data_IF_780241367165
#
_entry.id   IF_780241367165
#
_cell.length_a   1.000
_cell.length_b   1.000
_cell.length_c   1.000
_cell.angle_alpha   90.00
_cell.angle_beta   90.00
_cell.angle_gamma   90.00
#
_symmetry.space_group_name_H-M   'P 1'
#
loop_
_entity.id
_entity.type
_entity.pdbx_description
1 polymer ?
#
# COMPACT_ATOMS: atom_id res chain seq x y z
N UNK A 1 25.20 3.06 6.84
CA UNK A 1 23.74 2.44 7.38
C UNK A 1 23.59 2.26 5.75
N UNK A 2 23.38 0.50 5.71
CA UNK A 2 22.39 0.09 4.19
C UNK A 2 21.86 0.01 3.97
N UNK A 3 21.44 1.09 3.37
CA UNK A 3 19.64 1.29 2.89
C UNK A 3 19.54 -0.37 2.59
N UNK A 4 18.27 -1.48 2.69
CA UNK A 4 17.84 -2.32 2.09
C UNK A 4 17.33 -2.14 1.15
N UNK A 5 17.84 -1.33 0.16
CA UNK A 5 17.16 -1.14 -1.08
C UNK A 5 15.73 -1.77 -1.72
N UNK A 6 14.90 -1.73 -1.72
CA UNK A 6 13.86 -2.01 -1.92
C UNK A 6 13.45 -2.50 -3.57
N UNK A 7 13.47 -3.70 -3.93
CA UNK A 7 13.85 -4.09 -5.44
C UNK A 7 13.21 -3.25 -6.13
N UNK A 8 12.08 -2.85 -5.74
CA UNK A 8 11.04 -1.93 -6.61
C UNK A 8 11.12 -0.63 -6.14
N UNK A 9 10.96 0.60 -7.02
CA UNK A 9 11.35 1.89 -6.32
C UNK A 9 10.27 2.51 -5.72
N UNK A 10 10.17 3.30 -4.94
CA UNK A 10 9.20 3.86 -4.16
C UNK A 10 8.35 4.46 -4.90
N UNK A 11 8.49 5.00 -5.85
CA UNK A 11 8.08 5.69 -6.96
C UNK A 11 6.91 5.18 -7.67
N UNK A 12 7.06 3.55 -7.64
CA UNK A 12 6.48 2.43 -8.44
C UNK A 12 5.80 2.20 -7.77
N UNK A 13 5.80 2.14 -6.41
CA UNK A 13 4.66 1.88 -5.35
C UNK A 13 3.64 2.81 -5.17
N UNK A 14 4.47 3.56 -5.23
CA UNK A 14 2.79 5.17 -5.37
C UNK A 14 2.15 4.54 -6.77
N UNK A 15 2.78 4.56 -7.46
CA UNK A 15 2.05 4.60 -8.39
C UNK A 15 1.10 3.05 -8.67
N UNK A 16 1.45 2.47 -8.34
CA UNK A 16 0.73 1.04 -7.72
C UNK A 16 -0.37 1.18 -6.59
N UNK A 17 -0.25 2.02 -5.72
CA UNK A 17 -1.21 2.18 -5.16
C UNK A 17 -2.45 2.94 -5.04
N UNK A 18 -2.04 3.98 -6.20
CA UNK A 18 -3.03 5.27 -6.68
C UNK A 18 -3.79 4.76 -8.16
N UNK A 19 -3.23 3.66 -8.51
CA UNK A 19 -3.60 3.36 -9.61
C UNK A 19 -4.85 2.40 -9.23
N UNK A 20 -4.22 1.31 -8.35
CA UNK A 20 -4.94 0.70 -7.62
C UNK A 20 -6.28 0.93 -7.40
N UNK A 21 -6.47 2.12 -6.43
CA UNK A 21 -7.43 2.53 -5.44
C UNK A 21 -8.12 3.25 -6.86
N UNK A 22 -8.12 3.90 -7.61
CA UNK A 22 -8.78 4.51 -8.79
C UNK A 22 -9.67 3.22 -9.54
N UNK A 23 -8.80 2.49 -9.20
CA UNK A 23 -8.96 0.71 -10.47
C UNK A 23 -10.76 0.28 -9.52
N UNK A 24 -10.11 -0.09 -8.28
CA UNK A 24 -11.21 -0.45 -7.11
C UNK A 24 -12.39 0.46 -7.63
N UNK A 25 -12.25 1.70 -7.41
CA UNK A 25 -13.52 2.64 -7.33
C UNK A 25 -14.04 2.31 -8.80
N UNK A 26 -13.66 2.36 -9.45
CA UNK A 26 -13.99 2.57 -11.33
C UNK A 26 -14.61 0.90 -11.29
N UNK A 27 -14.43 -0.02 -10.87
CA UNK A 27 -14.88 -1.11 -11.09
C UNK A 27 -15.89 -1.43 -9.86
N UNK A 28 -15.91 -0.53 -9.06
CA UNK A 28 -16.93 -0.68 -8.12
C UNK A 28 -18.25 0.32 -8.68
N UNK A 29 -17.84 1.30 -9.06
CA UNK A 29 -18.88 1.43 -10.06
C UNK A 29 -19.22 1.28 -10.90
N UNK A 30 -18.56 0.45 -12.16
CA UNK A 30 -19.35 -0.39 -13.12
C UNK A 30 -19.79 -1.20 -12.42
N UNK A 31 -19.45 -1.94 -11.50
CA UNK A 31 -20.54 -3.38 -10.68
C UNK A 31 -21.92 -2.53 -10.72
N UNK A 32 -21.67 -1.29 -10.15
CA UNK A 32 -23.36 -0.66 -9.08
C UNK A 32 -23.84 0.15 -10.88
N UNK A 33 -23.71 -0.06 -11.86
CA UNK A 33 -24.14 0.39 -13.06
C UNK A 33 -24.16 -1.01 -13.92
N UNK A 34 -24.44 -2.23 -13.89
CA UNK A 34 -24.56 -3.48 -14.09
C UNK A 34 -23.68 -3.30 -15.47
N UNK A 35 -22.80 -3.18 -15.60
CA UNK A 35 -22.30 -3.59 -17.15
C UNK A 35 -21.54 -4.82 -16.83
N UNK A 36 -21.92 -5.71 -18.24
CA UNK A 36 -20.99 -7.18 -18.09
C UNK A 36 -19.70 -7.34 -17.62
N UNK A 37 -18.62 -6.51 -18.28
CA UNK A 37 -17.50 -6.72 -17.67
C UNK A 37 -17.16 -6.24 -16.25
N UNK A 38 -18.30 -6.01 -15.11
CA UNK A 38 -17.58 -5.25 -14.55
C UNK A 38 -16.95 -6.70 -13.15
N UNK A 39 -17.80 -7.69 -13.35
CA UNK A 39 -17.08 -9.04 -12.59
C UNK A 39 -15.33 -9.17 -12.97
N UNK A 40 -15.01 -9.50 -14.01
CA UNK A 40 -13.93 -9.24 -14.17
C UNK A 40 -13.02 -7.96 -13.62
N UNK A 41 -13.52 -6.87 -14.60
CA UNK A 41 -12.52 -5.57 -13.52
C UNK A 41 -12.34 -5.75 -12.82
N UNK A 42 -13.25 -6.04 -11.30
CA UNK A 42 -13.20 -6.06 -10.63
C UNK A 42 -12.03 -7.42 -9.83
N UNK A 43 -12.62 -8.43 -10.35
CA UNK A 43 -11.38 -9.80 -9.86
C UNK A 43 -9.96 -9.19 -10.16
N UNK A 44 -9.74 -8.77 -11.40
CA UNK A 44 -8.00 -8.00 -11.54
C UNK A 44 -7.98 -6.93 -10.99
N UNK A 45 -8.81 -6.07 -10.43
CA UNK A 45 -8.23 -4.94 -9.62
C UNK A 45 -8.09 -5.93 -7.93
N UNK A 46 -8.78 -6.31 -7.60
CA UNK A 46 -8.76 -7.33 -6.29
C UNK A 46 -7.30 -8.23 -6.15
N UNK A 47 -6.88 -8.92 -7.36
CA UNK A 47 -5.57 -9.10 -7.96
C UNK A 47 -4.27 -8.15 -7.93
N UNK A 48 -4.49 -7.17 -8.25
CA UNK A 48 -3.55 -5.81 -8.24
C UNK A 48 -3.42 -5.76 -6.49
N UNK A 49 -4.73 -5.08 -6.39
CA UNK A 49 -4.99 -4.81 -5.07
C UNK A 49 -3.95 -5.74 -4.23
N UNK A 50 -4.10 -6.76 -3.80
CA UNK A 50 -3.72 -7.79 -3.12
C UNK A 50 -1.72 -7.55 -2.96
N UNK A 51 -1.47 -7.76 -4.58
CA UNK A 51 -0.16 -7.81 -4.91
C UNK A 51 0.18 -6.44 -3.89
N UNK A 52 -0.31 -5.27 -4.35
CA UNK A 52 0.17 -4.37 -3.71
C UNK A 52 0.59 -3.97 -2.54
N UNK A 53 -0.84 -4.53 -1.85
CA UNK A 53 -0.81 -4.86 -0.10
C UNK A 53 0.14 -5.78 0.00
N UNK A 54 0.59 -6.56 -0.58
CA UNK A 54 2.18 -7.27 0.01
C UNK A 54 3.18 -6.46 0.01
N UNK A 55 3.15 -5.75 -1.22
CA UNK A 55 4.67 -4.81 -1.93
C UNK A 55 4.71 -4.09 -0.71
N UNK A 56 3.76 -3.36 0.12
CA UNK A 56 3.64 -2.07 1.09
C UNK A 56 4.13 -2.76 2.58
N UNK A 57 3.32 -4.02 2.81
CA UNK A 57 3.61 -5.01 3.72
C UNK A 57 4.85 -5.18 4.56
N UNK A 58 5.39 -5.21 2.82
CA UNK A 58 6.92 -6.03 3.08
C UNK A 58 8.02 -4.76 2.90
N UNK A 59 7.37 -4.01 2.54
CA UNK A 59 8.36 -2.53 3.08
C UNK A 59 8.39 -2.33 4.17
N UNK A 60 6.94 -2.28 5.01
CA UNK A 60 6.84 -2.07 6.62
C UNK A 60 7.75 -3.10 7.22
N UNK A 61 7.74 -4.59 7.20
CA UNK A 61 8.42 -5.76 7.10
C UNK A 61 9.88 -5.60 7.23
N UNK A 62 10.67 -4.86 6.33
CA UNK A 62 12.24 -4.94 5.98
C UNK A 62 12.70 -2.94 6.46
N UNK A 63 11.79 -2.60 6.70
CA UNK A 63 12.16 -1.33 7.22
C UNK A 63 11.74 -1.19 8.95
N UNK A 64 12.90 -0.43 9.45
CA UNK A 64 12.68 0.03 10.79
C UNK A 64 12.16 1.53 10.97
N UNK A 65 10.76 0.84 10.86
CA UNK A 65 10.07 2.48 11.73
C UNK A 65 9.17 2.52 12.55
N UNK A 66 9.20 3.72 13.05
CA UNK A 66 8.68 4.06 14.46
C UNK A 66 7.18 3.17 14.66
N UNK A 67 6.52 3.11 15.68
CA UNK A 67 5.12 1.91 15.74
C UNK A 67 4.77 1.26 14.38
N UNK A 68 5.66 0.40 13.99
CA UNK A 68 5.61 -0.79 13.37
C UNK A 68 4.52 -1.64 13.59
N UNK A 69 4.43 -2.30 14.74
CA UNK A 69 2.90 -2.94 14.67
C UNK A 69 1.72 -2.42 14.76
N UNK A 70 1.48 -0.97 15.11
CA UNK A 70 0.25 -0.37 14.36
C UNK A 70 0.18 -0.18 12.86
N UNK A 71 1.55 0.07 12.67
CA UNK A 71 0.92 0.51 10.80
C UNK A 71 0.78 -0.89 10.58
N UNK A 72 1.58 -1.97 10.68
CA UNK A 72 1.35 -3.30 10.19
C UNK A 72 -0.28 -3.94 10.74
N UNK A 73 -0.85 -3.66 11.97
CA UNK A 73 -2.14 -3.44 11.99
C UNK A 73 -3.57 -3.07 11.41
N UNK A 74 -2.79 -1.41 10.81
CA UNK A 74 -3.89 -0.84 10.18
C UNK A 74 -4.06 -1.14 8.95
N UNK A 75 -2.87 -2.14 7.88
CA UNK A 75 -3.44 -2.02 6.98
C UNK A 75 -4.22 -3.79 6.70
N UNK A 76 -4.49 -4.23 7.86
CA UNK A 76 -5.46 -5.22 7.99
C UNK A 76 -6.88 -4.26 8.30
N UNK A 77 -7.33 -3.62 9.34
CA UNK A 77 -8.79 -2.86 9.54
C UNK A 77 -8.98 -1.45 8.52
N UNK A 78 -8.35 -1.56 7.71
CA UNK A 78 -8.22 -0.51 7.12
C UNK A 78 -7.00 -0.23 5.25
N UNK A 79 -7.09 -1.52 4.99
CA UNK A 79 -6.12 -2.11 3.85
C UNK A 79 -6.34 -1.27 2.43
N UNK A 80 -7.04 -0.21 2.29
CA UNK A 80 -6.94 0.61 1.01
C UNK A 80 -6.30 1.85 1.50
N UNK A 81 -6.30 2.64 2.83
CA UNK A 81 -6.11 3.67 3.10
C UNK A 81 -4.90 3.85 4.17
N UNK A 82 -4.73 2.46 4.28
CA UNK A 82 -3.11 2.66 5.55
C UNK A 82 -2.32 2.69 4.41
N UNK A 83 -2.10 1.66 2.90
CA UNK A 83 -0.98 2.05 2.36
C UNK A 83 -0.94 3.46 1.87
N UNK A 84 -1.91 3.95 1.62
CA UNK A 84 -2.04 5.66 1.46
C UNK A 84 -1.10 6.21 2.59
N UNK A 85 -1.16 6.16 3.88
CA UNK A 85 -0.89 7.26 5.06
C UNK A 85 0.56 6.83 5.31
N UNK A 86 0.70 5.90 4.89
CA UNK A 86 1.67 4.76 5.53
C UNK A 86 3.40 5.97 4.45
N UNK A 87 2.43 5.77 3.28
CA UNK A 87 3.66 5.99 2.24
C UNK A 87 3.70 7.58 2.54
N UNK A 88 2.76 8.63 2.81
CA UNK A 88 3.01 9.69 3.21
C UNK A 88 3.73 9.93 3.99
N UNK A 89 3.82 9.63 5.41
CA UNK A 89 4.39 9.27 6.38
C UNK A 89 5.94 8.41 6.03
N UNK A 90 6.02 7.69 5.68
CA UNK A 90 7.17 6.85 5.72
C UNK A 90 8.28 6.82 6.27
N UNK A 91 9.12 8.13 5.34
CA UNK A 91 10.30 8.92 5.50
C UNK A 91 10.28 9.84 6.57
N UNK A 92 9.08 10.17 7.25
CA UNK A 92 8.66 10.56 8.93
C UNK A 92 9.53 9.37 9.89
N UNK A 93 8.45 8.47 9.54
CA UNK A 93 8.44 7.36 10.78
C UNK A 93 10.01 6.68 10.70
N UNK A 94 10.54 6.42 9.43
CA UNK A 94 12.05 6.14 9.26
C UNK A 94 13.09 6.95 10.42
N UNK A 95 12.94 8.37 9.83
CA UNK A 95 13.34 9.62 10.53
C UNK A 95 13.50 9.04 12.21
N UNK A 96 12.59 9.25 12.64
CA UNK A 96 11.71 8.96 13.89
C UNK A 96 12.83 7.76 14.73
N UNK A 97 12.34 6.85 13.82
CA UNK A 97 13.09 5.45 14.59
C UNK A 97 14.67 5.51 14.11
N UNK A 98 15.35 6.58 13.75
CA UNK A 98 16.51 6.25 13.88
C UNK A 98 17.27 7.63 14.85
N UNK A 99 16.02 8.74 15.36
CA UNK A 99 16.79 9.18 15.64
C UNK A 99 16.30 8.92 17.35
N UNK A 100 15.61 7.74 17.65
CA UNK A 100 15.25 7.44 19.37
C UNK A 100 16.71 6.33 19.07
N UNK A 101 17.01 5.63 18.35
CA UNK A 101 17.51 4.77 18.23
C UNK A 101 19.13 4.96 18.54
N UNK A 102 19.87 6.33 18.74
CA UNK A 102 20.69 7.36 19.10
C UNK A 102 20.95 7.50 20.37
#
# INVERSE_FOLDING_TARGET
>A
MENQDFKISIKTVWVLVIGNSLLTILGAFAKVQHWEFSQVVLTIGLIIFFSTWIIVFSDMAKNRINNKSFWMISMFILPSISPLIYLIQRNKLIKLENSFSL
#
